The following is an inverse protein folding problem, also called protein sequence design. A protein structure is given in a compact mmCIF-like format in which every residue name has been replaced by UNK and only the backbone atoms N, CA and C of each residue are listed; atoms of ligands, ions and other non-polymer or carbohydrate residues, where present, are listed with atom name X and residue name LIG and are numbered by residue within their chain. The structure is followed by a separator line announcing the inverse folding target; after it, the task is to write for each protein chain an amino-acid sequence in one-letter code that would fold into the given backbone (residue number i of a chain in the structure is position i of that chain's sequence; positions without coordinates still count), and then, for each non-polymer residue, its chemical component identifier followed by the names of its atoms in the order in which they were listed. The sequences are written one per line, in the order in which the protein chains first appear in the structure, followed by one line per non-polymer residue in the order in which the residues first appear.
data_IF_387013163632
#
_entry.id   IF_387013163632
#
_cell.length_a   1.000
_cell.length_b   1.000
_cell.length_c   1.000
_cell.angle_alpha   90.00
_cell.angle_beta   90.00
_cell.angle_gamma   90.00
#
_symmetry.space_group_name_H-M   'P 1'
#
loop_
_entity.id
_entity.type
_entity.pdbx_description
1 polymer ?
#
# COMPACT_ATOMS: atom_id res chain seq x y z
N UNK A 1 20.57 31.30 29.18
CA UNK A 1 19.46 30.69 28.58
C UNK A 1 19.68 29.07 28.32
N UNK A 2 19.86 28.60 29.40
CA UNK A 2 20.47 27.08 29.54
C UNK A 2 19.07 26.39 29.18
N UNK A 3 19.24 25.33 28.08
CA UNK A 3 18.06 24.36 27.55
C UNK A 3 18.56 23.15 28.31
N UNK A 4 17.17 23.09 29.16
CA UNK A 4 17.03 21.75 29.82
C UNK A 4 16.27 20.38 29.20
N UNK A 5 17.06 20.24 28.08
CA UNK A 5 16.47 19.06 27.20
C UNK A 5 16.11 18.07 28.45
N UNK A 6 14.60 17.89 28.29
CA UNK A 6 14.14 16.64 29.38
C UNK A 6 14.42 15.41 28.88
N UNK A 7 14.89 14.23 29.07
CA UNK A 7 15.40 12.89 28.59
C UNK A 7 14.08 12.19 27.89
N UNK A 8 12.88 12.38 28.54
CA UNK A 8 11.46 12.14 28.05
C UNK A 8 11.47 12.48 26.82
N UNK A 9 11.98 14.02 26.23
CA UNK A 9 11.37 14.84 25.11
C UNK A 9 12.40 14.14 24.26
N UNK A 10 13.51 13.59 24.20
CA UNK A 10 14.46 12.82 23.27
C UNK A 10 14.23 11.35 22.59
N UNK A 11 13.71 10.43 24.23
CA UNK A 11 13.20 9.35 24.02
C UNK A 11 11.66 9.41 23.02
N UNK A 12 10.84 10.36 23.08
CA UNK A 12 9.78 10.22 22.33
C UNK A 12 10.27 10.71 21.07
N UNK A 13 10.98 11.58 20.60
CA UNK A 13 11.43 11.65 19.32
C UNK A 13 12.34 10.69 18.59
N UNK A 14 13.12 9.92 19.58
CA UNK A 14 13.43 8.38 18.95
C UNK A 14 12.37 7.49 18.60
N UNK A 15 11.83 7.22 19.21
CA UNK A 15 10.02 6.56 19.46
C UNK A 15 9.64 7.22 17.98
N UNK A 16 9.32 8.21 17.65
CA UNK A 16 8.68 9.12 16.22
C UNK A 16 9.57 8.72 15.17
N UNK A 17 10.97 8.67 15.47
CA UNK A 17 12.23 9.12 14.17
C UNK A 17 11.98 7.00 14.11
N UNK A 18 12.26 6.12 15.10
CA UNK A 18 12.30 4.87 14.80
C UNK A 18 10.85 4.44 13.41
N UNK A 19 9.71 4.96 14.46
CA UNK A 19 8.44 4.22 13.43
C UNK A 19 8.22 4.84 12.20
N UNK A 20 9.27 5.80 11.92
CA UNK A 20 8.48 6.38 10.44
C UNK A 20 9.56 5.81 9.37
N UNK A 21 10.40 4.75 9.48
CA UNK A 21 11.12 4.22 8.79
C UNK A 21 10.68 2.61 8.59
N UNK A 22 9.45 2.56 9.00
CA UNK A 22 8.95 1.19 8.65
C UNK A 22 7.79 0.69 8.27
N UNK A 23 7.57 1.85 7.29
CA UNK A 23 6.46 2.44 6.32
C UNK A 23 6.54 2.07 5.05
N UNK A 24 6.86 1.15 4.17
CA UNK A 24 6.85 1.04 2.98
C UNK A 24 5.70 1.28 1.80
N UNK A 25 4.84 2.44 1.88
CA UNK A 25 4.09 2.55 1.25
C UNK A 25 4.55 2.24 -0.32
N UNK A 26 4.43 1.55 -0.85
CA UNK A 26 4.82 1.50 -2.76
C UNK A 26 3.39 1.33 -3.04
N UNK A 27 3.14 2.14 -4.27
CA UNK A 27 1.98 1.67 -5.02
C UNK A 27 2.46 0.38 -5.95
N UNK A 28 1.26 -0.15 -5.58
CA UNK A 28 1.23 -1.24 -6.11
C UNK A 28 0.46 -1.42 -7.71
N UNK A 29 1.09 -2.48 -8.87
CA UNK A 29 1.26 -2.20 -10.36
C UNK A 29 -0.39 -3.78 -10.31
N UNK A 30 -1.28 -3.61 -10.61
CA UNK A 30 -2.39 -4.77 -10.95
C UNK A 30 -2.21 -4.73 -12.73
N UNK A 31 -2.33 -6.06 -13.12
CA UNK A 31 -2.56 -6.56 -14.91
C UNK A 31 -3.64 -7.11 -14.92
N UNK A 32 -4.35 -6.78 -15.79
CA UNK A 32 -5.36 -7.38 -16.76
C UNK A 32 -4.92 -7.50 -18.23
N UNK A 33 -5.30 -8.86 -18.31
CA UNK A 33 -5.37 -9.38 -19.68
C UNK A 33 -6.21 -10.45 -20.16
N UNK A 34 -6.97 -9.99 -21.31
CA UNK A 34 -8.23 -10.16 -22.02
C UNK A 34 -8.30 -11.66 -22.26
N UNK A 35 -6.35 -12.29 -22.73
CA UNK A 35 -6.36 -13.22 -23.65
C UNK A 35 -5.88 -14.23 -22.13
N UNK A 36 -5.44 -13.95 -21.06
CA UNK A 36 -4.31 -14.65 -20.74
C UNK A 36 -4.83 -14.33 -19.00
N UNK A 37 -6.07 -14.15 -19.05
CA UNK A 37 -6.33 -13.46 -17.60
C UNK A 37 -7.19 -14.52 -17.01
N UNK A 38 -6.65 -15.22 -15.85
CA UNK A 38 -7.86 -16.41 -14.90
C UNK A 38 -8.99 -15.15 -13.70
N UNK A 39 -10.04 -16.47 -14.18
CA UNK A 39 -11.22 -15.60 -13.59
C UNK A 39 -10.91 -15.72 -12.02
N UNK A 40 -10.09 -16.59 -11.69
CA UNK A 40 -9.40 -16.55 -9.70
C UNK A 40 -8.19 -15.92 -9.50
N UNK A 41 -7.70 -15.06 -10.68
CA UNK A 41 -6.19 -14.12 -10.69
C UNK A 41 -6.28 -13.52 -9.90
N UNK A 42 -5.24 -12.68 -9.12
CA UNK A 42 -4.52 -12.19 -7.68
C UNK A 42 -4.42 -10.70 -8.45
N UNK A 43 -4.35 -10.30 -9.70
CA UNK A 43 -3.95 -8.97 -10.83
C UNK A 43 -2.61 -9.37 -10.89
N UNK A 44 -1.59 -10.06 -10.30
CA UNK A 44 -0.06 -10.14 -10.56
C UNK A 44 -0.01 -10.07 -11.87
N UNK A 45 1.37 -10.24 -12.62
CA UNK A 45 1.91 -10.05 -13.36
C UNK A 45 2.11 -12.04 -14.05
N UNK A 46 2.02 -12.81 -13.28
CA UNK A 46 1.83 -14.12 -13.23
C UNK A 46 0.26 -15.01 -13.66
N UNK A 47 -0.61 -14.06 -12.59
CA UNK A 47 -1.84 -14.29 -12.27
C UNK A 47 -2.93 -13.18 -12.86
N UNK A 48 -2.69 -12.52 -13.90
CA UNK A 48 -3.65 -11.55 -13.93
C UNK A 48 -4.71 -11.72 -14.51
N UNK A 49 -5.90 -10.51 -13.97
CA UNK A 49 -7.43 -10.74 -14.17
C UNK A 49 -7.53 -10.59 -15.23
N UNK A 50 -8.80 -11.04 -16.18
CA UNK A 50 -9.26 -11.10 -17.13
C UNK A 50 -9.78 -10.13 -17.80
N UNK A 51 -10.97 -8.70 -16.92
CA UNK A 51 -11.58 -8.00 -17.16
C UNK A 51 -11.81 -7.03 -16.72
N UNK A 52 -11.69 -5.50 -16.69
CA UNK A 52 -11.90 -4.51 -15.69
C UNK A 52 -13.49 -4.73 -15.21
N UNK A 53 -14.50 -4.83 -15.80
CA UNK A 53 -15.49 -5.12 -15.23
C UNK A 53 -15.87 -6.40 -14.01
N UNK A 54 -15.61 -7.15 -14.01
CA UNK A 54 -15.07 -8.20 -13.36
C UNK A 54 -14.32 -7.99 -11.82
N UNK A 55 -13.50 -6.97 -12.16
CA UNK A 55 -13.26 -6.23 -10.36
C UNK A 55 -14.19 -5.64 -9.84
N UNK A 56 -14.95 -4.53 -10.72
CA UNK A 56 -15.82 -3.60 -9.72
C UNK A 56 -17.12 -4.75 -9.12
N UNK A 57 -17.32 -5.63 -10.54
CA UNK A 57 -18.64 -6.66 -10.26
C UNK A 57 -18.29 -7.16 -9.00
N UNK A 58 -17.24 -7.48 -8.62
CA UNK A 58 -16.55 -8.38 -6.91
C UNK A 58 -16.61 -7.28 -6.05
N UNK A 59 -16.50 -5.88 -6.21
CA UNK A 59 -15.77 -5.13 -5.46
C UNK A 59 -14.31 -4.93 -5.13
N UNK A 60 -13.53 -5.58 -5.49
CA UNK A 60 -12.00 -5.27 -5.91
C UNK A 60 -11.38 -3.94 -5.85
N UNK A 61 -12.04 -3.10 -6.59
CA UNK A 61 -11.84 -2.13 -6.87
C UNK A 61 -13.05 -0.86 -6.77
N UNK A 62 -12.26 0.67 -6.68
CA UNK A 62 -13.66 1.39 -6.76
C UNK A 62 -12.93 2.88 -6.94
N UNK A 63 -13.47 3.98 -7.79
CA UNK A 63 -13.24 5.07 -7.92
C UNK A 63 -13.21 6.15 -6.87
N UNK A 64 -12.36 7.31 -6.86
CA UNK A 64 -12.60 8.26 -5.69
C UNK A 64 -12.92 9.44 -7.09
N UNK A 65 -14.14 10.15 -6.49
CA UNK A 65 -14.66 11.24 -7.12
C UNK A 65 -14.56 12.52 -6.27
#
# INVERSE_FOLDING_TARGET
MSYRFSSAVLFSCVIWLLSATLFDVRAADFYVDPQRGQANGDGSKQRPWRTLSELFERGLIHTRQ
#
